data_IF_922832174963
#
_entry.id   IF_922832174963
#
_cell.length_a   1.000
_cell.length_b   1.000
_cell.length_c   1.000
_cell.angle_alpha   90.00
_cell.angle_beta   90.00
_cell.angle_gamma   90.00
#
_symmetry.space_group_name_H-M   'P 1'
#
loop_
_entity.id
_entity.type
_entity.pdbx_description
1 polymer ?
#
# COMPACT_ATOMS: atom_id res chain seq x y z
N UNK A 1 -20.05 -31.48 -9.74
CA UNK A 1 -18.96 -31.66 -8.79
C UNK A 1 -18.56 -30.30 -9.97
N UNK A 2 -17.74 -29.03 -9.02
CA UNK A 2 -17.33 -27.61 -9.53
C UNK A 2 -16.09 -28.26 -10.02
N UNK A 3 -15.86 -28.26 -11.46
CA UNK A 3 -14.65 -28.38 -12.08
C UNK A 3 -13.80 -27.29 -11.84
N UNK A 4 -12.32 -27.58 -11.66
CA UNK A 4 -11.24 -26.68 -11.17
C UNK A 4 -10.53 -25.63 -12.60
N UNK A 5 -11.19 -24.58 -12.48
CA UNK A 5 -10.91 -23.48 -13.49
C UNK A 5 -9.09 -23.44 -13.12
N UNK A 6 -8.53 -23.16 -14.34
CA UNK A 6 -7.08 -23.23 -13.66
C UNK A 6 -6.51 -21.58 -14.51
N UNK A 7 -6.54 -20.65 -13.97
CA UNK A 7 -6.37 -19.27 -14.16
C UNK A 7 -4.62 -19.05 -14.55
N UNK A 8 -4.15 -18.79 -15.97
CA UNK A 8 -2.83 -18.96 -15.83
C UNK A 8 -2.85 -16.96 -16.69
N UNK A 9 -2.43 -16.31 -15.42
CA UNK A 9 -2.04 -15.05 -15.64
C UNK A 9 -0.69 -14.62 -16.54
N UNK A 10 -0.37 -13.82 -17.72
CA UNK A 10 0.44 -13.17 -17.98
C UNK A 10 1.22 -12.46 -17.09
N UNK A 11 2.47 -12.67 -16.86
CA UNK A 11 3.16 -11.76 -15.41
C UNK A 11 3.60 -11.04 -16.07
N UNK A 12 3.87 -10.40 -17.03
CA UNK A 12 3.92 -8.90 -17.41
C UNK A 12 3.06 -8.25 -17.34
N UNK A 13 1.38 -8.72 -18.04
CA UNK A 13 0.42 -7.98 -18.42
C UNK A 13 0.08 -8.00 -16.62
N UNK A 14 -0.16 -9.25 -15.68
CA UNK A 14 -0.57 -8.57 -14.53
C UNK A 14 0.09 -7.22 -13.55
N UNK A 15 1.60 -7.79 -13.51
CA UNK A 15 2.76 -6.35 -12.94
C UNK A 15 2.29 -5.33 -13.65
N UNK A 16 1.82 -5.26 -15.04
CA UNK A 16 1.57 -3.68 -15.25
C UNK A 16 -0.04 -3.95 -14.59
N UNK A 17 -0.85 -4.15 -14.90
CA UNK A 17 -2.25 -3.68 -14.71
C UNK A 17 -2.98 -4.01 -13.55
N UNK A 18 -1.82 -4.88 -12.47
CA UNK A 18 -2.39 -4.94 -11.22
C UNK A 18 -1.85 -4.38 -10.13
N UNK A 19 0.07 -4.59 -10.19
CA UNK A 19 1.04 -4.03 -9.58
C UNK A 19 1.12 -3.15 -9.66
N UNK A 20 0.86 -2.10 -10.80
CA UNK A 20 1.72 -0.81 -11.27
C UNK A 20 0.16 -0.32 -11.26
N UNK A 21 -1.10 -0.34 -10.74
CA UNK A 21 -1.93 -0.11 -11.55
C UNK A 21 -1.97 1.65 -10.58
N UNK A 22 -1.69 3.01 -11.57
CA UNK A 22 -1.73 4.54 -10.91
C UNK A 22 -2.75 4.48 -10.33
N UNK A 23 -4.23 4.35 -10.58
CA UNK A 23 -5.39 4.26 -10.26
C UNK A 23 -5.94 3.61 -8.49
N UNK A 24 -5.09 2.64 -8.78
CA UNK A 24 -4.53 1.95 -7.30
C UNK A 24 -4.11 2.23 -6.57
N UNK A 25 -2.50 2.95 -6.96
CA UNK A 25 -1.69 3.56 -6.29
C UNK A 25 -2.25 5.28 -5.55
N UNK A 26 -3.01 5.89 -6.59
CA UNK A 26 -3.93 6.63 -6.27
C UNK A 26 -4.68 6.73 -4.75
N UNK A 27 -4.99 5.63 -4.92
CA UNK A 27 -6.42 5.18 -3.57
C UNK A 27 -5.65 4.99 -2.89
N UNK A 28 -4.48 4.26 -2.69
CA UNK A 28 -3.77 4.13 -1.40
C UNK A 28 -2.91 4.82 -0.99
N UNK A 29 -2.80 6.00 -2.06
CA UNK A 29 -1.94 7.61 -1.30
C UNK A 29 -2.78 8.28 -0.26
N UNK A 30 -4.45 8.25 -1.18
CA UNK A 30 -5.19 8.92 -0.27
C UNK A 30 -5.31 8.41 1.23
N UNK A 31 -6.00 7.63 1.20
CA UNK A 31 -5.92 6.41 2.09
C UNK A 31 -4.99 6.45 3.51
N UNK A 32 -3.80 6.82 3.27
CA UNK A 32 -2.27 7.08 3.46
C UNK A 32 -2.54 7.84 4.31
N UNK A 33 -2.56 9.54 2.88
CA UNK A 33 -2.78 10.11 3.84
C UNK A 33 -3.98 11.08 4.40
N UNK A 34 -5.09 10.04 4.83
CA UNK A 34 -5.97 10.42 5.70
C UNK A 34 -6.06 9.83 7.11
N UNK A 35 -5.26 8.36 6.77
CA UNK A 35 -5.11 7.78 8.15
C UNK A 35 -3.81 8.05 8.46
N UNK A 36 -2.86 8.90 8.35
CA UNK A 36 -1.52 9.35 9.26
C UNK A 36 -1.72 10.64 9.26
N UNK A 37 -2.22 10.39 10.74
CA UNK A 37 -2.30 11.41 11.72
C UNK A 37 -1.69 12.38 12.46
N UNK A 38 -0.32 11.42 12.74
CA UNK A 38 1.09 12.09 13.25
C UNK A 38 1.60 13.12 12.16
N UNK A 39 2.00 14.17 12.36
CA UNK A 39 2.18 15.36 11.42
C UNK A 39 4.54 14.33 11.39
N UNK A 40 4.45 13.91 11.75
CA UNK A 40 5.86 13.46 12.02
C UNK A 40 6.20 12.35 11.63
N UNK A 41 5.24 11.69 10.32
CA UNK A 41 5.07 10.79 9.75
C UNK A 41 5.00 11.05 8.39
N UNK A 42 5.40 10.53 7.57
CA UNK A 42 5.78 11.14 6.06
C UNK A 42 4.93 9.95 5.22
N UNK A 43 4.06 10.34 4.40
CA UNK A 43 3.86 9.13 3.13
C UNK A 43 4.93 9.66 1.97
N UNK A 44 5.14 8.48 1.26
CA UNK A 44 6.14 8.19 -0.08
C UNK A 44 5.68 7.29 -1.19
N UNK A 45 6.02 8.10 -2.31
CA UNK A 45 5.45 7.13 -3.28
C UNK A 45 6.52 5.98 -3.48
N UNK A 46 6.29 4.68 -3.38
CA UNK A 46 7.07 3.64 -3.82
C UNK A 46 7.26 2.88 -5.25
N UNK A 47 7.94 3.10 -5.98
CA UNK A 47 8.16 2.98 -7.32
C UNK A 47 8.94 1.59 -7.33
N UNK A 48 8.60 0.72 -7.14
CA UNK A 48 9.43 -0.64 -6.71
C UNK A 48 9.68 -1.43 -8.50
N UNK A 49 10.60 -1.96 -8.89
CA UNK A 49 11.00 -2.87 -9.91
C UNK A 49 9.83 -3.71 -10.54
N UNK A 50 9.20 -4.13 -9.17
CA UNK A 50 8.18 -5.25 -9.41
C UNK A 50 6.55 -4.74 -8.63
N UNK A 51 6.61 -4.04 -8.60
CA UNK A 51 5.14 -3.73 -7.79
C UNK A 51 5.65 -1.87 -7.20
N UNK A 52 4.32 -1.13 -7.55
CA UNK A 52 4.81 0.24 -7.02
C UNK A 52 3.53 0.41 -6.04
N UNK A 53 3.33 1.22 -5.42
CA UNK A 53 2.69 1.50 -3.83
C UNK A 53 3.01 2.84 -2.92
N UNK A 54 2.70 2.47 -2.12
CA UNK A 54 3.16 4.05 -0.51
C UNK A 54 3.79 3.31 0.50
N UNK A 55 4.76 3.61 0.81
CA UNK A 55 5.85 4.22 1.63
C UNK A 55 5.11 5.00 3.00
N UNK A 56 5.02 4.35 4.34
CA UNK A 56 4.52 5.22 5.53
C UNK A 56 5.64 5.13 6.01
N UNK A 57 6.69 6.33 6.28
CA UNK A 57 7.60 6.45 6.86
C UNK A 57 7.37 7.25 8.65
N UNK A 58 7.78 6.41 10.11
CA UNK A 58 7.69 7.32 11.24
C UNK A 58 9.05 7.41 12.03
N UNK A 59 9.07 7.88 12.21
CA UNK A 59 10.57 8.18 13.18
C UNK A 59 10.18 6.95 14.09
N UNK A 60 11.59 6.64 14.27
CA UNK A 60 11.65 5.59 15.57
C UNK A 60 10.83 5.75 17.25
N UNK A 61 11.23 6.96 17.23
CA UNK A 61 11.14 7.11 18.73
C UNK A 61 9.59 7.08 18.79
N UNK A 62 8.70 7.51 17.56
CA UNK A 62 7.43 7.68 17.21
C UNK A 62 6.77 6.74 17.48
N UNK A 63 7.06 5.68 16.48
CA UNK A 63 6.69 3.91 16.67
C UNK A 63 6.70 3.47 17.80
N UNK A 64 7.90 3.86 18.51
CA UNK A 64 7.75 3.06 20.17
C UNK A 64 6.63 3.57 21.10
N UNK A 65 6.52 5.03 21.03
CA UNK A 65 5.79 5.40 22.11
C UNK A 65 4.75 5.60 21.86
N UNK A 66 4.15 5.57 20.44
CA UNK A 66 2.79 5.62 20.19
C UNK A 66 2.38 4.20 19.49
N UNK A 67 3.00 3.20 18.75
CA UNK A 67 2.15 2.47 17.79
C UNK A 67 1.85 2.98 16.37
N UNK A 68 2.48 4.14 16.08
CA UNK A 68 1.78 5.18 15.20
C UNK A 68 1.67 4.43 13.22
N UNK A 69 2.53 3.59 13.33
CA UNK A 69 2.72 2.47 12.19
C UNK A 69 1.15 1.39 12.70
N UNK A 70 1.32 0.84 13.25
CA UNK A 70 0.05 -0.66 13.49
C UNK A 70 -1.40 0.53 13.67
N UNK A 71 -1.42 1.54 14.31
CA UNK A 71 -2.39 2.32 14.38
C UNK A 71 -2.72 2.87 13.00
N UNK A 72 -2.39 3.17 12.32
CA UNK A 72 -2.17 4.25 10.85
C UNK A 72 -3.02 2.70 9.76
N UNK A 73 -1.84 1.51 9.84
CA UNK A 73 -2.58 0.62 9.04
C UNK A 73 -4.03 -0.07 9.48
N UNK A 74 -4.25 0.27 11.14
CA UNK A 74 -5.69 -0.16 10.89
C UNK A 74 -6.75 0.81 10.33
N UNK A 75 -6.49 1.62 10.58
CA UNK A 75 -7.34 2.54 10.44
C UNK A 75 -7.57 2.98 8.14
N UNK A 76 -6.53 2.26 7.70
CA UNK A 76 -6.58 2.13 6.45
C UNK A 76 -7.56 1.82 5.40
N UNK A 77 -8.36 2.27 4.34
CA UNK A 77 -9.64 1.71 4.29
C UNK A 77 -9.61 1.95 2.30
N UNK A 78 -8.68 1.06 1.77
CA UNK A 78 -8.39 0.68 0.53
C UNK A 78 -9.74 0.78 -0.72
#
# INVERSE_FOLDING_TARGET
MAKRCRFVFNRKAFSQQVLKNETLQDRMREAAHEAVTDSRCMVRDHDGKNRSGVAIICPAPVEKAHGTLEDTLGRMRV
#
